data_IF_359352298303
#
_entry.id   IF_359352298303
#
_cell.length_a   1.000
_cell.length_b   1.000
_cell.length_c   1.000
_cell.angle_alpha   90.00
_cell.angle_beta   90.00
_cell.angle_gamma   90.00
#
_symmetry.space_group_name_H-M   'P 1'
#
loop_
_entity.id
_entity.type
_entity.pdbx_description
1 polymer ?
#
# COMPACT_ATOMS: atom_id res chain seq x y z
N UNK A 1 19.96 7.92 24.02
CA UNK A 1 19.22 7.32 23.86
C UNK A 1 18.58 7.04 25.30
N UNK A 2 17.61 7.05 26.20
CA UNK A 2 17.04 6.94 27.12
C UNK A 2 16.32 5.55 26.83
N UNK A 3 16.00 4.73 28.57
CA UNK A 3 15.08 3.90 28.40
C UNK A 3 14.12 4.64 29.05
N UNK A 4 12.66 4.01 28.40
CA UNK A 4 11.50 4.67 28.33
C UNK A 4 10.81 3.52 29.39
N UNK A 5 9.98 3.67 30.49
CA UNK A 5 9.37 2.76 31.08
C UNK A 5 7.42 2.54 30.42
N UNK A 6 7.70 2.98 29.44
CA UNK A 6 5.96 2.45 28.92
C UNK A 6 6.43 1.09 27.64
N UNK A 7 5.57 0.75 27.46
CA UNK A 7 5.36 -0.02 27.06
C UNK A 7 5.61 0.09 25.28
N UNK A 8 6.09 -1.04 24.69
CA UNK A 8 6.19 -1.11 22.66
C UNK A 8 4.85 -0.86 22.34
N UNK A 9 3.67 -1.51 23.31
CA UNK A 9 2.41 -1.39 22.77
C UNK A 9 1.64 0.40 22.89
N UNK A 10 1.74 0.59 24.44
CA UNK A 10 1.75 1.95 24.51
C UNK A 10 2.23 3.22 23.74
N UNK A 11 3.71 2.51 23.20
CA UNK A 11 4.14 3.39 22.32
C UNK A 11 3.45 3.33 20.68
N UNK A 12 2.63 2.86 20.39
CA UNK A 12 2.19 2.32 19.19
C UNK A 12 1.35 3.91 18.65
N UNK A 13 0.82 3.90 19.88
CA UNK A 13 -0.56 5.14 19.65
C UNK A 13 0.56 6.24 19.01
N UNK A 14 1.14 7.04 19.70
CA UNK A 14 1.98 8.11 19.71
C UNK A 14 2.50 8.02 18.39
N UNK A 15 3.14 6.75 18.02
CA UNK A 15 3.64 6.62 16.74
C UNK A 15 2.80 7.03 15.64
N UNK A 16 1.56 6.75 15.43
CA UNK A 16 0.71 6.67 14.89
C UNK A 16 0.37 8.07 14.57
N UNK A 17 0.42 9.33 15.56
CA UNK A 17 -0.24 10.07 15.81
C UNK A 17 1.34 11.43 15.24
N UNK A 18 2.82 10.93 15.47
CA UNK A 18 3.59 10.81 14.86
C UNK A 18 3.64 10.99 13.43
N UNK A 19 3.09 9.89 12.55
CA UNK A 19 2.77 9.75 11.31
C UNK A 19 1.98 10.96 10.78
N UNK A 20 1.08 11.06 11.57
CA UNK A 20 0.48 12.25 11.33
C UNK A 20 0.75 13.63 11.17
N UNK A 21 1.23 13.83 12.24
CA UNK A 21 1.73 15.13 12.55
C UNK A 21 2.79 15.78 11.74
N UNK A 22 3.96 14.79 12.49
CA UNK A 22 5.35 14.98 11.84
C UNK A 22 5.47 14.64 10.16
N UNK A 23 4.96 13.74 9.86
CA UNK A 23 5.63 12.62 8.69
C UNK A 23 4.84 13.36 7.75
N UNK A 24 3.74 13.92 8.07
CA UNK A 24 2.84 14.32 7.38
C UNK A 24 1.90 13.32 6.37
N UNK A 25 1.32 12.00 6.39
CA UNK A 25 1.06 10.61 5.74
C UNK A 25 -0.40 10.74 5.76
N UNK A 26 -1.09 10.74 4.52
CA UNK A 26 -2.71 10.50 4.74
C UNK A 26 -3.25 9.13 5.29
N UNK A 27 -4.36 9.65 5.93
CA UNK A 27 -5.01 8.96 6.95
C UNK A 27 -4.78 7.31 6.45
N UNK A 28 -5.21 7.21 4.98
CA UNK A 28 -4.48 5.20 4.68
C UNK A 28 -3.61 5.10 4.40
N UNK A 29 -2.59 5.91 4.55
CA UNK A 29 -1.27 5.62 5.07
C UNK A 29 -0.92 4.87 6.49
N UNK A 30 -1.67 5.89 7.29
CA UNK A 30 -1.85 5.52 8.82
C UNK A 30 -2.43 4.22 9.37
N UNK A 31 -3.79 4.05 8.78
CA UNK A 31 -4.11 3.02 8.28
C UNK A 31 -3.52 2.01 8.37
N UNK A 32 -3.07 1.81 7.15
CA UNK A 32 -1.61 0.64 6.60
C UNK A 32 -0.94 0.10 7.58
N UNK A 33 0.08 1.73 8.32
CA UNK A 33 0.64 1.05 9.28
C UNK A 33 0.21 0.58 10.84
N UNK A 34 -1.09 1.07 10.94
CA UNK A 34 -1.42 0.62 11.83
C UNK A 34 -1.79 -0.87 12.26
N UNK A 35 -2.51 -1.12 10.66
CA UNK A 35 -2.78 -2.69 10.75
C UNK A 35 -1.35 -3.57 10.32
N UNK A 36 -0.10 -3.03 10.40
CA UNK A 36 1.47 -3.55 10.32
C UNK A 36 1.36 -3.86 11.64
N UNK A 37 1.33 -3.01 12.51
CA UNK A 37 1.46 -2.88 14.09
C UNK A 37 0.81 -3.82 14.42
N UNK A 38 -0.67 -3.99 14.36
CA UNK A 38 -1.86 -5.05 14.91
C UNK A 38 -1.07 -6.44 14.27
N UNK A 39 -0.69 -6.87 14.02
CA UNK A 39 -0.45 -7.82 13.77
C UNK A 39 1.45 -8.36 14.37
N UNK A 40 2.30 -7.29 15.24
CA UNK A 40 3.03 -7.30 15.70
C UNK A 40 2.57 -7.22 17.16
N UNK A 41 1.69 -6.28 17.56
CA UNK A 41 0.92 -6.55 19.10
C UNK A 41 -0.01 -8.09 19.27
N UNK A 42 -1.01 -8.75 18.03
CA UNK A 42 -1.30 -10.31 18.11
C UNK A 42 0.00 -10.94 18.57
N UNK A 43 1.15 -10.92 18.10
CA UNK A 43 2.42 -11.81 18.44
C UNK A 43 2.54 -11.38 19.47
N UNK A 44 3.09 -10.20 20.44
CA UNK A 44 3.17 -9.33 21.59
C UNK A 44 2.32 -10.54 22.58
N UNK A 45 1.29 -10.27 22.45
CA UNK A 45 -0.01 -11.14 23.38
C UNK A 45 0.13 -12.23 23.56
N UNK A 46 0.09 -13.01 22.17
CA UNK A 46 0.23 -14.28 21.94
C UNK A 46 1.57 -15.11 22.72
N UNK A 47 2.57 -14.19 23.12
CA UNK A 47 3.68 -14.71 23.73
C UNK A 47 3.81 -13.95 25.24
N UNK A 48 2.48 -13.19 25.61
CA UNK A 48 2.84 -13.03 26.97
C UNK A 48 3.61 -11.63 26.71
N UNK A 49 3.94 -11.20 26.21
CA UNK A 49 5.04 -9.49 25.71
C UNK A 49 4.45 -8.50 25.74
N UNK A 50 3.26 -8.61 26.35
CA UNK A 50 2.80 -7.43 26.55
C UNK A 50 2.78 -5.83 27.48
N UNK A 51 4.13 -6.03 28.44
CA UNK A 51 4.95 -5.16 28.66
C UNK A 51 6.25 -5.13 28.44
N UNK A 52 6.65 -5.70 27.32
CA UNK A 52 7.91 -5.66 27.09
C UNK A 52 8.19 -4.18 26.63
N UNK A 53 9.31 -3.40 27.06
CA UNK A 53 10.11 -2.09 27.02
C UNK A 53 10.44 -2.31 25.77
N UNK A 54 11.08 -1.11 25.20
CA UNK A 54 11.84 -0.76 24.00
C UNK A 54 13.28 -1.45 23.88
N UNK A 55 13.42 -1.15 24.64
CA UNK A 55 15.43 -1.22 24.88
C UNK A 55 15.39 -2.85 25.55
N UNK A 56 13.90 -3.66 25.86
CA UNK A 56 14.14 -5.54 25.91
C UNK A 56 14.26 -5.88 24.79
N UNK A 57 13.07 -5.68 23.86
CA UNK A 57 13.48 -5.63 22.50
C UNK A 57 14.89 -6.27 21.62
N UNK A 58 15.10 -7.19 21.41
CA UNK A 58 16.42 -8.08 21.21
C UNK A 58 16.00 -8.66 19.78
N UNK A 59 16.99 -9.24 19.32
CA UNK A 59 17.18 -9.69 17.74
C UNK A 59 16.63 -11.17 17.65
N UNK A 60 16.71 -11.68 18.91
CA UNK A 60 15.94 -12.97 19.63
C UNK A 60 14.79 -12.69 19.29
N UNK A 61 13.86 -11.95 19.85
CA UNK A 61 12.64 -11.60 19.75
C UNK A 61 11.80 -11.32 18.07
N UNK A 62 12.91 -10.77 17.62
CA UNK A 62 12.92 -10.29 15.87
C UNK A 62 12.87 -11.70 15.29
N UNK A 63 13.36 -12.55 15.70
CA UNK A 63 13.72 -13.91 14.96
C UNK A 63 12.18 -14.95 15.28
N UNK A 64 12.02 -14.53 16.30
CA UNK A 64 10.60 -15.31 16.54
C UNK A 64 9.47 -15.06 16.12
N UNK A 65 9.70 -13.33 15.78
CA UNK A 65 8.44 -12.96 15.48
C UNK A 65 8.49 -12.80 13.76
N UNK A 66 9.74 -13.01 13.26
CA UNK A 66 9.61 -13.54 11.51
C UNK A 66 9.52 -15.10 11.77
N UNK A 67 9.57 -16.12 12.39
CA UNK A 67 8.65 -17.17 12.30
C UNK A 67 7.64 -17.21 12.41
N UNK A 68 7.20 -16.55 13.48
CA UNK A 68 5.33 -16.34 13.43
C UNK A 68 4.88 -16.22 12.08
N UNK A 69 5.71 -14.80 11.08
CA UNK A 69 5.27 -14.43 9.83
C UNK A 69 5.26 -15.38 9.38
N UNK A 70 6.09 -16.24 9.11
CA UNK A 70 6.34 -17.35 7.87
C UNK A 70 5.58 -18.21 7.96
N UNK A 71 5.04 -18.80 9.46
CA UNK A 71 3.98 -19.93 9.68
C UNK A 71 2.49 -18.94 9.90
N UNK A 72 1.84 -17.85 9.49
CA UNK A 72 0.89 -17.20 9.34
C UNK A 72 0.18 -17.62 8.07
N UNK A 73 -0.98 -17.63 8.11
CA UNK A 73 -1.62 -17.67 6.98
C UNK A 73 -2.44 -16.48 6.54
N UNK A 74 -2.79 -15.70 5.30
CA UNK A 74 -3.95 -15.16 5.08
C UNK A 74 -5.23 -15.75 5.66
N UNK A 75 -5.83 -14.89 6.01
CA UNK A 75 -7.32 -15.14 6.54
C UNK A 75 -8.23 -15.63 5.69
N UNK A 76 -8.19 -14.80 4.39
CA UNK A 76 -8.88 -14.87 2.82
C UNK A 76 -8.48 -15.99 1.98
N UNK A 77 -7.54 -16.24 1.35
CA UNK A 77 -6.90 -17.53 0.90
C UNK A 77 -6.32 -18.86 1.36
N UNK A 78 -6.62 -18.31 2.98
CA UNK A 78 -5.66 -19.68 3.56
C UNK A 78 -4.44 -20.28 3.13
N UNK A 79 -3.45 -19.13 2.20
CA UNK A 79 -2.70 -19.71 2.09
C UNK A 79 -1.53 -19.23 2.98
N UNK A 80 -0.01 -19.27 3.11
CA UNK A 80 0.90 -19.09 3.97
C UNK A 80 1.06 -17.61 3.49
N UNK A 81 1.37 -16.63 4.28
CA UNK A 81 1.85 -15.86 3.32
C UNK A 81 2.70 -15.35 2.53
N UNK A 82 2.77 -14.67 1.67
CA UNK A 82 3.61 -14.15 1.00
C UNK A 82 4.56 -13.54 1.46
N UNK A 83 6.50 -13.62 0.48
CA UNK A 83 7.31 -12.88 1.34
C UNK A 83 6.93 -11.77 1.35
N UNK A 84 6.37 -10.82 0.47
CA UNK A 84 6.30 -9.30 0.03
C UNK A 84 5.03 -9.13 1.38
N UNK A 85 4.39 -9.60 1.65
CA UNK A 85 3.13 -9.34 2.67
C UNK A 85 3.91 -9.30 4.48
N UNK A 86 4.93 -10.19 4.36
CA UNK A 86 5.96 -10.34 5.31
C UNK A 86 6.83 -9.04 5.47
N UNK A 87 7.20 -8.75 4.18
CA UNK A 87 8.37 -7.72 4.07
C UNK A 87 6.97 -6.29 4.66
N UNK A 88 5.96 -5.99 4.98
CA UNK A 88 5.17 -4.82 5.16
C UNK A 88 5.07 -5.24 6.61
N UNK A 89 4.86 -6.26 7.06
CA UNK A 89 4.55 -6.05 8.56
C UNK A 89 6.13 -5.82 9.05
N UNK A 90 7.36 -5.93 8.44
CA UNK A 90 8.74 -5.69 8.65
C UNK A 90 9.18 -4.60 8.97
N UNK A 91 8.44 -3.82 7.76
CA UNK A 91 8.55 -2.64 7.47
C UNK A 91 7.71 -1.53 8.78
N UNK A 92 6.50 -2.16 9.34
CA UNK A 92 6.01 -1.66 10.04
C UNK A 92 6.87 -1.13 11.00
N UNK A 93 7.57 -2.69 11.83
CA UNK A 93 8.24 -2.51 12.80
C UNK A 93 9.55 -1.91 13.01
N UNK A 94 10.34 -1.86 11.58
CA UNK A 94 11.77 -0.64 11.12
C UNK A 94 10.90 0.63 11.38
N UNK A 95 9.87 0.86 10.78
CA UNK A 95 9.42 2.47 11.14
C UNK A 95 8.81 2.62 12.48
N UNK A 96 8.38 1.96 13.32
CA UNK A 96 8.20 2.02 14.45
C UNK A 96 9.40 2.14 15.05
N UNK A 97 10.58 1.47 15.01
CA UNK A 97 12.11 1.15 15.41
C UNK A 97 13.03 2.59 15.44
N UNK A 98 12.61 3.34 13.91
CA UNK A 98 12.85 4.62 13.72
C UNK A 98 12.13 5.49 14.71
N UNK A 99 11.48 5.78 14.82
CA UNK A 99 10.24 6.46 15.88
C UNK A 99 11.22 6.49 17.10
N UNK A 100 11.51 5.27 17.61
CA UNK A 100 12.09 5.31 18.77
C UNK A 100 13.44 6.00 19.20
N UNK A 101 13.79 5.74 17.86
CA UNK A 101 15.56 6.68 17.31
C UNK A 101 15.15 8.24 17.42
N UNK A 102 14.50 8.60 16.71
CA UNK A 102 13.76 10.17 17.01
C UNK A 102 13.61 10.50 17.94
N UNK A 103 13.05 9.34 18.93
CA UNK A 103 12.50 10.43 20.21
C UNK A 103 13.84 9.99 21.53
N UNK A 104 15.00 9.73 21.18
CA UNK A 104 16.05 9.39 21.83
C UNK A 104 15.48 8.10 22.80
N UNK A 105 14.51 7.06 22.71
CA UNK A 105 14.45 6.14 23.33
C UNK A 105 15.57 4.75 22.94
N UNK A 106 15.94 4.42 23.76
CA UNK A 106 17.17 3.28 23.85
C UNK A 106 15.82 2.30 23.34
N UNK A 107 16.17 1.48 22.04
CA UNK A 107 15.52 -0.04 21.75
C UNK A 107 16.55 -0.58 20.35
N UNK A 108 16.35 -1.57 20.54
CA UNK A 108 16.89 -2.37 18.54
C UNK A 108 16.83 -1.78 17.72
N UNK A 109 18.22 -1.33 16.97
CA UNK A 109 18.27 -0.81 15.80
C UNK A 109 17.54 -0.71 14.45
N UNK A 110 16.96 -0.01 14.03
CA UNK A 110 15.84 -0.54 13.04
C UNK A 110 16.59 -1.41 11.71
N UNK A 111 17.90 -1.05 11.57
CA UNK A 111 18.85 -1.76 10.50
C UNK A 111 18.89 -2.84 10.63
N UNK A 112 18.76 -3.68 11.94
CA UNK A 112 18.62 -5.47 11.92
C UNK A 112 17.26 -5.44 11.69
N UNK A 113 16.19 -4.90 11.32
CA UNK A 113 14.99 -5.72 10.70
C UNK A 113 15.51 -5.77 9.47
N UNK A 114 16.27 -6.74 8.91
CA UNK A 114 16.43 -6.52 7.76
C UNK A 114 14.88 -7.17 6.76
N UNK A 115 14.74 -6.59 5.63
CA UNK A 115 14.05 -7.42 4.78
C UNK A 115 14.28 -8.85 3.75
N UNK A 116 13.02 -9.70 3.80
CA UNK A 116 13.29 -10.54 2.67
C UNK A 116 13.79 -10.35 1.29
N UNK A 117 14.61 -10.75 0.72
CA UNK A 117 15.00 -10.83 -0.35
C UNK A 117 13.82 -11.18 -1.10
N UNK A 118 13.33 -10.78 -2.60
CA UNK A 118 12.08 -11.20 -3.25
C UNK A 118 13.14 -11.40 -4.68
N UNK A 119 12.93 -12.81 -5.55
CA UNK A 119 13.05 -12.51 -6.82
C UNK A 119 12.45 -11.24 -7.74
N UNK A 120 12.86 -10.29 -8.52
CA UNK A 120 12.66 -9.80 -9.58
C UNK A 120 11.19 -10.68 -10.04
N UNK A 121 10.13 -9.81 -10.53
CA UNK A 121 9.30 -10.13 -11.15
C UNK A 121 9.40 -9.92 -12.78
N UNK A 122 9.13 -10.89 -13.48
CA UNK A 122 9.26 -10.60 -14.92
C UNK A 122 8.13 -9.74 -15.10
N UNK A 123 7.99 -8.45 -15.91
CA UNK A 123 6.90 -7.69 -16.15
C UNK A 123 6.69 -8.70 -17.33
N UNK A 124 5.14 -9.20 -17.54
CA UNK A 124 4.31 -9.93 -18.96
C UNK A 124 3.85 -8.76 -19.74
N UNK A 125 4.21 -8.22 -20.66
CA UNK A 125 3.28 -7.46 -21.75
C UNK A 125 2.60 -8.35 -22.58
N UNK A 126 1.16 -7.59 -22.41
CA UNK A 126 0.63 -8.16 -23.76
C UNK A 126 0.87 -7.97 -25.42
N UNK A 127 0.40 -8.59 -25.96
CA UNK A 127 1.09 -8.58 -27.86
C UNK A 127 -0.01 -7.78 -28.44
N UNK A 128 -0.31 -6.78 -29.27
CA UNK A 128 -1.41 -5.65 -30.03
C UNK A 128 -2.38 -6.73 -30.30
N UNK A 129 -2.60 -7.81 -30.43
CA UNK A 129 -3.43 -8.81 -30.68
C UNK A 129 -4.44 -9.54 -29.63
N UNK A 130 -3.31 -9.83 -28.42
CA UNK A 130 -3.75 -9.61 -27.11
C UNK A 130 -4.83 -8.67 -26.36
N UNK A 131 -4.01 -7.43 -26.88
CA UNK A 131 -4.86 -6.00 -26.18
C UNK A 131 -6.06 -5.91 -26.87
N UNK A 132 -6.22 -5.70 -28.12
CA UNK A 132 -7.63 -5.91 -29.12
C UNK A 132 -8.80 -7.12 -28.66
N UNK A 133 -7.85 -8.05 -28.15
CA UNK A 133 -9.35 -9.32 -28.21
C UNK A 133 -9.31 -9.15 -26.52
N UNK A 134 -8.63 -8.31 -25.59
CA UNK A 134 -8.89 -7.62 -24.66
C UNK A 134 -10.40 -6.48 -24.36
N UNK A 135 -10.07 -5.41 -25.20
CA UNK A 135 -10.91 -4.33 -25.00
C UNK A 135 -12.19 -4.48 -26.03
N UNK A 136 -12.40 -6.07 -26.74
CA UNK A 136 -13.65 -6.44 -27.59
C UNK A 136 -13.81 -7.40 -27.01
N UNK A 137 -13.78 -8.01 -25.81
CA UNK A 137 -14.48 -8.58 -24.67
C UNK A 137 -15.88 -8.37 -24.05
N UNK A 138 -15.85 -6.74 -23.51
CA UNK A 138 -16.99 -6.81 -23.58
C UNK A 138 -18.34 -6.22 -24.50
N UNK A 139 -19.55 -7.02 -23.67
CA UNK A 139 -20.54 -7.15 -24.72
C UNK A 139 -21.54 -5.94 -24.65
N UNK A 140 -20.80 -4.91 -25.63
CA UNK A 140 -21.56 -3.47 -25.82
C UNK A 140 -23.01 -3.37 -26.00
N UNK A 141 -23.44 -4.14 -26.18
CA UNK A 141 -25.41 -4.21 -26.23
C UNK A 141 -25.79 -4.35 -24.65
N UNK A 142 -25.35 -4.24 -23.97
CA UNK A 142 -25.31 -4.05 -21.94
C UNK A 142 -24.71 -2.98 -21.54
N UNK A 143 -25.65 -2.23 -20.53
CA UNK A 143 -24.97 -1.18 -20.22
C UNK A 143 -23.54 -1.32 -19.18
N UNK A 144 -23.87 -2.64 -18.66
CA UNK A 144 -22.53 -3.29 -18.07
C UNK A 144 -21.53 -3.01 -19.12
N UNK A 145 -21.39 -4.43 -20.15
CA UNK A 145 -20.63 -4.21 -21.20
C UNK A 145 -19.94 -2.81 -21.96
N UNK A 146 -20.83 -1.91 -22.05
CA UNK A 146 -20.53 -0.65 -22.25
C UNK A 146 -19.36 0.23 -21.01
N UNK A 147 -19.92 0.29 -20.00
CA UNK A 147 -19.14 0.46 -19.01
C UNK A 147 -17.83 -0.09 -18.78
N UNK A 148 -17.85 -1.27 -18.73
CA UNK A 148 -16.51 -2.44 -19.12
C UNK A 148 -15.76 -2.01 -19.84
N UNK A 149 -16.45 -1.76 -20.91
CA UNK A 149 -15.53 -1.49 -21.96
C UNK A 149 -15.19 0.07 -22.19
N UNK A 150 -15.61 1.11 -21.67
CA UNK A 150 -15.18 2.60 -21.46
C UNK A 150 -14.10 2.54 -20.56
N UNK A 151 -14.14 1.48 -19.47
CA UNK A 151 -12.70 1.52 -18.39
C UNK A 151 -11.66 1.41 -18.93
N UNK A 152 -12.02 0.26 -19.48
CA UNK A 152 -10.51 -0.58 -20.16
C UNK A 152 -10.02 0.24 -21.42
N UNK A 153 -10.98 1.01 -21.72
CA UNK A 153 -10.56 2.16 -23.19
C UNK A 153 -9.25 3.12 -22.21
N UNK A 154 -10.48 3.92 -21.08
CA UNK A 154 -9.77 4.84 -20.96
C UNK A 154 -8.41 4.36 -19.80
N UNK A 155 -8.68 3.37 -19.09
CA UNK A 155 -7.07 2.88 -18.80
C UNK A 155 -6.21 2.45 -19.62
N UNK A 156 -6.49 1.98 -20.93
CA UNK A 156 -5.39 1.65 -21.99
C UNK A 156 -4.69 3.47 -22.58
N UNK A 157 -5.63 4.24 -22.88
CA UNK A 157 -5.23 5.25 -23.14
C UNK A 157 -4.38 6.39 -22.50
N UNK A 158 -5.03 6.34 -21.39
CA UNK A 158 -4.21 7.42 -20.20
C UNK A 158 -3.75 6.75 -18.98
N UNK A 159 -3.11 5.34 -18.70
CA UNK A 159 -2.31 5.29 -17.52
C UNK A 159 -2.95 5.57 -16.55
N UNK A 160 -4.19 5.46 -16.53
CA UNK A 160 -4.95 6.48 -14.68
C UNK A 160 -4.72 5.03 -14.10
N UNK A 161 -4.44 5.09 -12.45
CA UNK A 161 -4.73 4.42 -11.70
C UNK A 161 -6.40 4.48 -11.31
N UNK A 162 -6.80 2.95 -10.52
CA UNK A 162 -7.87 2.65 -10.61
C UNK A 162 -8.95 3.79 -9.34
N UNK A 163 -8.24 4.33 -8.37
CA UNK A 163 -8.52 5.63 -7.72
C UNK A 163 -8.70 6.81 -8.68
N UNK A 164 -8.12 6.69 -9.69
CA UNK A 164 -7.95 8.49 -10.81
C UNK A 164 -9.02 7.91 -11.44
N UNK A 165 -9.17 7.32 -12.06
CA UNK A 165 -10.24 6.03 -13.18
C UNK A 165 -11.89 6.71 -12.10
N UNK A 166 -11.79 6.17 -11.10
CA UNK A 166 -13.34 6.61 -10.69
C UNK A 166 -13.58 7.57 -9.74
N UNK A 167 -12.82 8.83 -9.78
CA UNK A 167 -12.82 10.20 -9.61
C UNK A 167 -13.28 11.15 -11.05
N UNK A 168 -12.70 10.85 -11.85
CA UNK A 168 -13.50 11.32 -13.07
C UNK A 168 -14.79 11.88 -13.35
N UNK A 169 -15.71 13.04 -13.69
CA UNK A 169 -16.49 13.38 -13.20
C UNK A 169 -17.23 13.36 -15.30
N UNK A 170 -18.37 13.36 -14.61
CA UNK A 170 -19.04 13.22 -16.86
C UNK A 170 -19.17 15.06 -16.78
N UNK A 171 -18.32 15.93 -15.93
CA UNK A 171 -18.66 17.35 -16.36
C UNK A 171 -17.15 17.47 -17.14
N UNK A 172 -16.21 16.83 -16.73
CA UNK A 172 -14.68 16.92 -17.04
C UNK A 172 -14.84 16.54 -18.77
N UNK A 173 -16.26 16.19 -19.32
CA UNK A 173 -16.44 15.41 -20.60
C UNK A 173 -17.56 16.18 -21.65
N UNK A 174 -17.70 17.23 -21.00
CA UNK A 174 -18.76 18.31 -21.50
C UNK A 174 -18.67 18.38 -22.99
N UNK A 175 -17.41 19.08 -23.31
CA UNK A 175 -16.89 19.67 -24.13
C UNK A 175 -16.33 18.65 -25.32
N UNK A 176 -16.90 17.37 -25.90
CA UNK A 176 -16.48 16.56 -26.98
C UNK A 176 -16.56 17.08 -28.13
N UNK A 177 -17.50 17.86 -28.53
CA UNK A 177 -17.65 18.03 -30.01
C UNK A 177 -16.44 18.28 -31.07
N UNK A 178 -16.65 17.28 -31.80
CA UNK A 178 -15.40 17.21 -33.00
C UNK A 178 -13.65 17.50 -32.48
N UNK A 179 -14.00 16.89 -31.29
CA UNK A 179 -12.35 16.30 -30.90
C UNK A 179 -12.07 15.00 -31.10
N UNK A 180 -11.15 14.78 -31.33
CA UNK A 180 -9.64 13.61 -31.65
C UNK A 180 -9.11 12.99 -30.73
N UNK A 181 -9.38 13.90 -29.38
CA UNK A 181 -8.81 13.73 -28.43
C UNK A 181 -9.14 14.57 -26.81
N UNK A 182 -8.87 14.46 -26.29
CA UNK A 182 -9.40 15.30 -24.83
C UNK A 182 -8.39 15.16 -23.80
N UNK A 183 -7.73 16.18 -23.42
CA UNK A 183 -6.84 16.49 -22.50
C UNK A 183 -6.95 17.19 -20.81
N UNK A 184 -6.70 16.18 -19.41
CA UNK A 184 -7.27 16.26 -18.59
C UNK A 184 -6.08 16.54 -17.37
N UNK A 185 -5.85 17.68 -16.43
CA UNK A 185 -5.51 17.83 -15.86
C UNK A 185 -6.12 16.65 -14.44
N UNK A 186 -4.86 16.15 -14.14
CA UNK A 186 -5.28 14.98 -12.72
C UNK A 186 -4.81 15.42 -11.88
N UNK A 187 -4.85 14.85 -10.37
CA UNK A 187 -3.87 15.05 -9.54
C UNK A 187 -3.65 13.96 -8.92
N UNK A 188 -2.57 13.56 -9.15
CA UNK A 188 -1.70 12.05 -8.43
C UNK A 188 -1.63 11.65 -7.49
N UNK A 189 -0.96 10.60 -7.40
CA UNK A 189 -0.17 10.34 -5.94
C UNK A 189 0.66 11.91 -5.22
N UNK A 190 0.26 11.77 -4.11
CA UNK A 190 1.06 13.27 -3.12
C UNK A 190 0.61 14.66 -4.11
N UNK A 191 -0.53 14.59 -4.39
CA UNK A 191 -0.75 16.09 -4.80
C UNK A 191 -0.32 16.57 -5.94
N UNK A 192 0.44 15.82 -6.96
CA UNK A 192 0.98 16.44 -7.96
C UNK A 192 0.30 16.05 -9.29
N UNK A 193 -0.33 17.58 -9.69
CA UNK A 193 -1.06 17.47 -10.87
C UNK A 193 -0.05 16.68 -12.04
N UNK A 194 -0.73 15.73 -12.73
CA UNK A 194 -0.36 15.53 -14.17
C UNK A 194 -1.30 15.71 -15.17
N UNK A 195 -1.22 15.73 -16.68
CA UNK A 195 -1.88 15.95 -17.67
C UNK A 195 -1.92 14.46 -18.15
N UNK A 196 -3.36 13.79 -18.56
CA UNK A 196 -2.89 12.59 -19.28
C UNK A 196 -4.47 12.97 -20.61
N UNK A 197 -3.78 12.21 -21.61
CA UNK A 197 -4.58 11.97 -23.33
C UNK A 197 -5.84 10.85 -23.28
N UNK A 198 -6.78 11.25 -23.83
CA UNK A 198 -7.87 10.53 -23.89
C UNK A 198 -8.18 10.10 -25.88
N UNK A 199 -7.38 9.50 -25.98
CA UNK A 199 -7.78 9.07 -27.63
C UNK A 199 -9.20 8.98 -27.62
N UNK A 200 -9.48 8.70 -29.32
CA UNK A 200 -10.68 8.85 -30.00
C UNK A 200 -11.38 7.73 -29.61
N UNK A 201 -11.00 6.71 -29.30
CA UNK A 201 -11.19 5.20 -29.29
C UNK A 201 -12.19 5.16 -27.44
N UNK A 202 -11.32 6.38 -26.65
CA UNK A 202 -11.68 6.25 -25.03
C UNK A 202 -12.89 7.04 -24.75
N UNK A 203 -13.27 8.06 -25.92
CA UNK A 203 -14.16 8.97 -26.29
C UNK A 203 -15.42 8.25 -26.67
#
# INVERSE_FOLDING_TARGET
MKKDKRTIIEHINDFLEYLDIEKGLSNKSQETYQRFLDKFMKWLKANHLESILPHELDEGYLRKYRIFLSQSFNKTTKEPLKKSTQNYYLIGLRNLLNYFTDRDILSLSAEKVKLIKEKEKTVTFLTVEQLERLLSTPNTKSIIGLRDRAILETLFSTGLRVAELVNLNREQFSDLSNKTYLELSITGKGGIPRTIYFSERAL
#
